data_IF_962286792388
#
_entry.id   IF_962286792388
#
_cell.length_a   1.000
_cell.length_b   1.000
_cell.length_c   1.000
_cell.angle_alpha   90.00
_cell.angle_beta   90.00
_cell.angle_gamma   90.00
#
_symmetry.space_group_name_H-M   'P 1'
#
loop_
_entity.id
_entity.type
_entity.pdbx_description
1 polymer ?
#
# COMPACT_ATOMS: atom_id res chain seq x y z
N UNK A 1 11.68 0.46 9.75
CA UNK A 1 11.51 0.59 11.19
C UNK A 1 12.42 1.63 12.10
N UNK A 2 13.11 1.51 11.83
CA UNK A 2 14.64 2.35 12.73
C UNK A 2 14.71 3.54 12.52
N UNK A 3 15.03 3.86 11.27
CA UNK A 3 14.87 5.13 10.11
C UNK A 3 14.12 6.17 10.42
N UNK A 4 12.76 5.56 10.24
CA UNK A 4 11.11 6.61 10.54
C UNK A 4 11.20 6.45 12.00
N UNK A 5 11.73 5.87 12.71
CA UNK A 5 11.75 5.78 14.30
C UNK A 5 12.52 7.54 14.28
N UNK A 6 13.73 7.47 13.73
CA UNK A 6 14.57 8.56 13.94
C UNK A 6 13.84 10.09 13.02
N UNK A 7 13.21 9.90 12.25
CA UNK A 7 12.52 11.08 11.83
C UNK A 7 11.13 11.51 12.41
N UNK A 8 10.72 10.49 13.00
CA UNK A 8 9.51 11.28 14.11
C UNK A 8 9.49 11.23 14.88
N UNK A 9 10.66 10.86 15.87
CA UNK A 9 10.86 11.08 17.09
C UNK A 9 10.10 10.45 18.44
N UNK A 10 9.74 8.95 17.40
CA UNK A 10 8.57 8.34 18.43
C UNK A 10 8.77 7.28 18.11
N UNK A 11 9.01 6.18 18.84
CA UNK A 11 8.75 4.64 18.89
C UNK A 11 7.75 4.46 17.70
N UNK A 12 8.37 3.49 16.59
CA UNK A 12 8.38 2.34 15.64
C UNK A 12 7.91 1.18 15.79
N UNK A 13 6.51 0.64 16.33
CA UNK A 13 6.23 -0.49 16.51
C UNK A 13 6.67 -1.46 15.30
N UNK A 14 7.36 -2.17 14.48
CA UNK A 14 7.34 -3.50 13.75
C UNK A 14 7.17 -4.43 13.72
N UNK A 15 6.18 -4.94 13.25
CA UNK A 15 5.73 -6.41 12.78
C UNK A 15 6.02 -7.41 11.43
N UNK A 16 6.67 -8.94 11.82
CA UNK A 16 7.17 -9.72 10.93
C UNK A 16 6.24 -10.05 10.39
N UNK A 17 4.99 -9.76 10.37
CA UNK A 17 4.33 -9.83 9.15
C UNK A 17 3.15 -8.86 8.96
N UNK A 18 2.04 -8.84 8.21
CA UNK A 18 1.73 -7.80 7.70
C UNK A 18 -0.45 -8.12 7.70
N UNK A 19 -0.10 -9.85 8.04
CA UNK A 19 -1.54 -9.78 7.46
C UNK A 19 -1.80 -11.30 8.46
N UNK A 20 -0.59 -11.39 9.45
CA UNK A 20 -0.75 -12.64 10.30
C UNK A 20 -1.65 -12.25 11.79
N UNK A 21 -1.95 -13.40 12.62
CA UNK A 21 -2.41 -13.21 13.96
C UNK A 21 -2.60 -12.47 15.02
N UNK A 22 -0.49 -12.46 14.83
CA UNK A 22 0.03 -11.33 16.05
C UNK A 22 -0.07 -9.83 15.33
N UNK A 23 0.06 -9.91 13.79
CA UNK A 23 -0.46 -8.15 13.50
C UNK A 23 -1.95 -7.76 13.28
N UNK A 24 -3.15 -9.02 13.43
CA UNK A 24 -4.44 -8.58 13.49
C UNK A 24 -4.31 -8.22 15.06
N UNK A 25 -3.75 -9.07 16.03
CA UNK A 25 -3.81 -8.55 17.53
C UNK A 25 -3.07 -7.51 17.89
N UNK A 26 -2.29 -6.58 17.64
CA UNK A 26 -0.94 -5.91 17.87
C UNK A 26 -1.79 -4.48 16.99
N UNK A 27 -2.85 -4.53 16.16
CA UNK A 27 -3.08 -3.35 15.44
C UNK A 27 -4.69 -3.18 16.23
N UNK A 28 -4.96 -3.75 17.14
CA UNK A 28 -6.49 -3.87 17.28
C UNK A 28 -6.69 -2.95 18.50
N UNK A 29 -5.99 -2.72 19.23
CA UNK A 29 -6.17 -1.57 20.62
C UNK A 29 -4.50 -1.15 20.49
N UNK A 30 -3.82 -1.09 19.71
CA UNK A 30 -2.51 0.12 19.82
C UNK A 30 -2.74 1.49 20.91
N UNK A 31 -2.12 1.46 21.61
CA UNK A 31 -1.91 2.82 22.36
C UNK A 31 -2.24 3.96 21.28
N UNK A 32 -2.78 5.11 21.60
CA UNK A 32 -3.44 6.73 20.80
C UNK A 32 -1.95 6.85 20.58
N UNK A 33 -1.74 7.42 19.18
CA UNK A 33 -0.25 7.80 18.72
C UNK A 33 0.47 7.20 17.99
N UNK A 34 0.30 5.48 18.22
CA UNK A 34 1.40 4.61 17.99
C UNK A 34 1.37 4.62 16.49
N UNK A 35 2.29 4.06 16.46
CA UNK A 35 2.96 3.92 14.78
C UNK A 35 3.45 2.64 14.64
N UNK A 36 2.90 1.44 13.73
CA UNK A 36 2.93 0.38 13.15
C UNK A 36 3.10 -0.02 11.91
N UNK A 37 4.66 -0.26 12.00
CA UNK A 37 5.30 -0.45 10.31
C UNK A 37 5.13 -2.42 10.17
N UNK A 38 4.52 -2.63 8.89
CA UNK A 38 3.94 -4.35 8.92
C UNK A 38 5.51 -4.75 8.14
N UNK A 39 5.95 -5.89 8.41
CA UNK A 39 6.96 -6.49 6.68
C UNK A 39 5.94 -6.37 5.82
N UNK A 40 7.11 -6.31 4.66
CA UNK A 40 6.77 -6.74 3.28
C UNK A 40 5.96 -7.37 2.69
N UNK A 41 5.07 -6.91 2.34
CA UNK A 41 3.75 -7.28 1.78
C UNK A 41 3.79 -7.58 0.04
N UNK A 42 4.86 -8.28 -0.20
CA UNK A 42 5.15 -9.00 -1.29
C UNK A 42 5.94 -10.24 -0.64
N UNK A 43 6.17 -10.67 0.20
CA UNK A 43 6.69 -12.05 0.78
C UNK A 43 5.24 -12.83 0.25
N UNK A 44 3.58 -12.22 0.50
CA UNK A 44 3.28 -12.62 -0.04
C UNK A 44 2.74 -12.68 -1.63
N UNK A 45 2.31 -13.77 -2.14
CA UNK A 45 2.14 -14.21 -3.90
C UNK A 45 0.89 -13.17 -4.10
N UNK A 46 0.10 -13.40 -2.72
CA UNK A 46 -1.53 -12.52 -3.25
C UNK A 46 -1.49 -11.10 -3.64
N UNK A 47 -0.19 -10.71 -2.73
CA UNK A 47 0.37 -9.01 -3.25
C UNK A 47 0.55 -8.89 -4.55
N UNK A 48 1.43 -9.58 -5.24
CA UNK A 48 1.14 -9.02 -6.78
C UNK A 48 0.21 -10.02 -7.78
N UNK A 49 -0.68 -11.24 -7.18
CA UNK A 49 -1.33 -11.97 -7.89
C UNK A 49 -0.35 -13.00 -8.31
N UNK A 50 0.90 -13.19 -8.16
CA UNK A 50 1.65 -14.17 -8.80
C UNK A 50 3.13 -14.17 -8.29
N UNK A 51 3.50 -15.93 -8.11
CA UNK A 51 5.00 -16.12 -7.40
C UNK A 51 5.69 -16.60 -8.91
N UNK A 52 6.79 -16.44 -8.37
CA UNK A 52 8.13 -17.24 -9.14
C UNK A 52 8.15 -19.02 -9.06
N UNK A 53 8.32 -19.97 -9.59
CA UNK A 53 8.85 -21.01 -9.27
C UNK A 53 10.21 -21.08 -9.03
N UNK A 54 11.22 -22.29 -8.88
CA UNK A 54 12.38 -22.50 -8.59
C UNK A 54 13.22 -22.10 -9.90
N UNK A 55 12.12 -22.28 -10.99
CA UNK A 55 13.24 -22.00 -12.48
C UNK A 55 12.44 -20.60 -12.66
N UNK A 56 12.10 -19.30 -12.08
CA UNK A 56 11.67 -18.26 -12.25
C UNK A 56 10.75 -17.94 -13.41
N UNK A 57 10.02 -19.01 -13.56
CA UNK A 57 8.40 -18.51 -14.45
C UNK A 57 7.43 -18.65 -13.39
N UNK A 58 6.35 -17.60 -14.20
CA UNK A 58 5.30 -16.98 -13.24
C UNK A 58 4.66 -18.27 -13.19
N UNK A 59 3.71 -18.35 -11.67
CA UNK A 59 2.36 -18.92 -11.50
C UNK A 59 1.33 -17.90 -11.12
N UNK A 60 0.59 -17.82 -11.36
CA UNK A 60 -0.61 -17.30 -11.12
C UNK A 60 -1.28 -17.61 -9.95
N UNK A 61 -1.43 -16.70 -9.01
CA UNK A 61 -2.04 -16.63 -7.38
C UNK A 61 -3.93 -17.11 -7.48
N UNK A 62 -3.87 -18.11 -6.95
CA UNK A 62 -5.36 -18.40 -7.07
C UNK A 62 -6.25 -16.54 -6.46
N UNK A 63 -6.91 -16.51 -7.67
CA UNK A 63 -8.19 -15.24 -7.42
C UNK A 63 -9.17 -15.20 -5.72
N UNK A 64 -9.23 -16.54 -5.54
CA UNK A 64 -9.77 -16.05 -4.05
C UNK A 64 -8.73 -16.29 -2.50
N UNK A 65 -7.73 -16.96 -3.12
CA UNK A 65 -7.04 -16.31 -2.09
C UNK A 65 -6.27 -14.97 -2.11
N UNK A 66 -5.92 -14.34 -3.37
CA UNK A 66 -6.09 -12.93 -3.96
C UNK A 66 -6.96 -12.11 -2.90
N UNK A 67 -8.26 -12.33 -2.73
CA UNK A 67 -9.32 -11.87 -2.51
C UNK A 67 -9.53 -12.16 -0.54
N UNK A 68 -9.42 -12.88 -0.23
CA UNK A 68 -9.05 -13.31 1.53
C UNK A 68 -7.94 -12.64 2.11
N UNK A 69 -6.78 -12.22 1.11
CA UNK A 69 -6.16 -11.73 1.54
C UNK A 69 -6.18 -9.84 1.60
N UNK A 70 -6.66 -9.19 0.39
CA UNK A 70 -7.31 -8.35 0.67
C UNK A 70 -8.41 -8.15 1.76
N UNK A 71 -9.45 -9.23 2.07
CA UNK A 71 -10.22 -8.78 3.29
C UNK A 71 -9.33 -8.71 4.44
N UNK A 72 -8.19 -9.47 4.38
CA UNK A 72 -7.22 -9.05 5.93
C UNK A 72 -6.58 -8.09 6.06
N UNK A 73 -6.23 -7.80 4.73
CA UNK A 73 -5.81 -6.27 4.98
C UNK A 73 -6.71 -4.78 5.28
N UNK A 74 -8.02 -5.18 4.84
CA UNK A 74 -9.37 -4.80 5.35
C UNK A 74 -9.64 -4.26 6.64
N UNK A 75 -9.38 -5.10 7.49
CA UNK A 75 -9.57 -5.08 8.80
C UNK A 75 -8.36 -4.87 9.41
N UNK A 76 -7.04 -4.51 8.74
CA UNK A 76 -6.13 -3.37 9.77
C UNK A 76 -6.43 -2.14 10.20
N UNK A 77 -7.61 -1.51 9.48
CA UNK A 77 -8.22 -0.07 10.00
C UNK A 77 -9.51 0.20 9.48
N UNK A 78 -9.65 1.50 9.85
CA UNK A 78 -11.09 1.99 9.04
C UNK A 78 -11.03 2.68 8.01
N UNK A 79 -10.12 3.46 7.50
CA UNK A 79 -9.64 4.37 6.73
C UNK A 79 -8.11 3.95 5.67
N UNK A 80 -8.53 3.86 4.61
CA UNK A 80 -6.78 3.59 3.85
C UNK A 80 -6.72 4.60 2.94
N UNK A 81 -5.80 5.28 2.98
CA UNK A 81 -4.98 6.06 2.27
C UNK A 81 -3.76 5.39 1.25
N UNK A 82 -3.99 5.91 0.16
CA UNK A 82 -2.51 5.57 -0.55
C UNK A 82 -1.84 6.80 -0.75
N UNK A 83 -0.51 6.41 -0.33
CA UNK A 83 0.59 7.24 -0.47
C UNK A 83 1.75 6.75 -1.13
N UNK A 84 0.97 6.10 -2.15
CA UNK A 84 2.55 5.13 -2.79
C UNK A 84 2.48 5.21 -4.61
N UNK A 85 2.57 6.45 -5.10
CA UNK A 85 2.07 7.22 -6.40
C UNK A 85 2.98 5.93 -7.47
N UNK A 86 4.08 5.76 -7.35
CA UNK A 86 4.64 4.64 -7.96
C UNK A 86 4.53 3.14 -8.40
N UNK A 87 3.82 2.91 -7.23
CA UNK A 87 3.18 1.78 -7.14
C UNK A 87 1.61 1.47 -8.05
N UNK A 88 0.89 2.56 -7.92
CA UNK A 88 -0.55 3.19 -8.58
C UNK A 88 -0.85 2.36 -9.73
N UNK A 89 0.12 2.34 -10.83
CA UNK A 89 -0.30 1.67 -12.22
C UNK A 89 -0.40 0.19 -12.14
N UNK A 90 -0.14 -0.33 -10.52
CA UNK A 90 -0.77 -2.05 -10.90
C UNK A 90 -1.80 -2.17 -9.78
N UNK A 91 -2.36 -3.10 -10.62
CA UNK A 91 -3.73 -3.76 -10.02
C UNK A 91 -3.05 -4.52 -8.42
N UNK A 92 -2.31 -4.49 -7.65
CA UNK A 92 -1.78 -5.28 -6.91
C UNK A 92 -2.32 -5.27 -5.59
N UNK A 93 -2.46 -6.16 -4.24
CA UNK A 93 -3.80 -6.06 -3.46
C UNK A 93 -3.91 -5.30 -2.30
N UNK A 94 -2.78 -4.34 -2.54
CA UNK A 94 -2.35 -3.29 -1.48
C UNK A 94 -3.38 -1.97 -1.92
N UNK A 95 -2.84 -1.90 -3.48
CA UNK A 95 -3.41 -0.73 -4.25
C UNK A 95 -4.67 -0.44 -4.51
N UNK A 96 -5.68 -1.35 -4.51
CA UNK A 96 -6.97 -1.62 -4.64
C UNK A 96 -7.96 -0.54 -3.79
N UNK A 97 -7.48 -0.68 -2.39
CA UNK A 97 -8.12 -0.64 -1.34
C UNK A 97 -9.37 -1.17 -0.70
N UNK A 98 -9.70 -2.34 -1.39
CA UNK A 98 -10.68 -3.26 -1.13
C UNK A 98 -11.21 -3.76 -0.12
N UNK A 99 -12.28 -3.45 0.81
CA UNK A 99 -12.82 -3.56 2.08
C UNK A 99 -13.03 -2.12 2.37
N UNK A 100 -11.96 -1.14 2.42
CA UNK A 100 -12.60 0.01 2.97
C UNK A 100 -13.59 0.45 2.44
N UNK A 101 -14.24 1.40 3.52
CA UNK A 101 -15.41 2.32 3.58
C UNK A 101 -14.93 3.72 2.42
N UNK A 102 -13.98 3.99 3.10
CA UNK A 102 -13.40 5.51 3.20
C UNK A 102 -12.01 4.92 2.91
N UNK A 103 -11.39 5.92 1.32
CA UNK A 103 -10.65 6.07 0.63
C UNK A 103 -9.94 7.43 0.57
N UNK A 104 -8.85 7.72 0.42
CA UNK A 104 -8.07 8.62 -0.23
C UNK A 104 -6.61 8.55 -0.47
N UNK A 105 -5.90 9.50 -0.62
CA UNK A 105 -4.61 9.60 -1.44
C UNK A 105 -4.14 10.87 -0.32
N UNK A 106 -3.23 10.41 0.00
CA UNK A 106 -2.30 10.67 1.36
C UNK A 106 -1.35 12.05 0.05
N UNK A 107 -0.44 13.00 0.49
CA UNK A 107 0.13 14.09 0.46
C UNK A 107 0.75 14.02 -1.28
N UNK A 108 1.61 12.91 -1.08
CA UNK A 108 2.76 12.46 -2.20
C UNK A 108 1.87 12.41 -3.41
N UNK A 109 0.18 11.37 -3.07
CA UNK A 109 0.22 11.26 -4.34
C UNK A 109 -1.16 12.27 -4.65
N UNK A 110 -2.04 13.07 -3.66
CA UNK A 110 -2.64 14.25 -4.34
C UNK A 110 -1.78 15.33 -4.85
N UNK A 111 -0.01 15.47 -4.48
CA UNK A 111 0.51 16.02 -5.41
C UNK A 111 0.80 16.04 -6.88
N UNK A 112 1.33 14.57 -6.51
CA UNK A 112 1.34 13.81 -7.95
C UNK A 112 0.24 14.00 -9.34
N UNK A 113 -0.88 13.81 -8.33
CA UNK A 113 -2.10 13.67 -9.21
C UNK A 113 -2.41 15.04 -9.66
N UNK A 114 -2.15 16.15 -9.05
CA UNK A 114 -2.70 17.52 -9.29
C UNK A 114 -1.87 18.11 -9.98
N UNK A 115 -0.17 18.07 -10.15
CA UNK A 115 0.61 18.39 -11.38
C UNK A 115 0.30 17.08 -12.52
N UNK A 116 -0.12 16.23 -12.60
CA UNK A 116 -0.46 15.36 -13.63
C UNK A 116 -1.64 16.18 -14.68
N UNK A 117 -2.84 16.56 -13.66
CA UNK A 117 -4.08 16.67 -14.00
C UNK A 117 -4.12 17.98 -14.66
N UNK A 118 -2.66 18.88 -13.92
CA UNK A 118 -2.57 20.66 -14.67
C UNK A 118 -1.62 20.27 -16.29
N UNK A 119 -0.88 19.18 -16.29
CA UNK A 119 -0.21 19.18 -17.23
C UNK A 119 -1.67 18.52 -18.57
N UNK A 120 -1.95 17.35 -18.27
CA UNK A 120 -2.99 16.61 -19.14
C UNK A 120 -4.23 16.46 -19.12
N UNK A 121 -4.60 17.48 -18.60
CA UNK A 121 -6.28 18.35 -18.36
C UNK A 121 -6.42 19.05 -19.29
N UNK A 122 -5.62 20.29 -18.14
CA UNK A 122 -6.14 21.79 -18.62
C UNK A 122 -4.52 22.52 -18.39
N UNK A 123 -3.80 22.17 -19.26
CA UNK A 123 -2.48 22.50 -20.08
C UNK A 123 -2.36 24.06 -20.35
N UNK A 124 -1.62 24.38 -19.38
CA UNK A 124 -1.50 26.15 -19.98
C UNK A 124 -0.58 26.09 -20.83
N UNK A 125 -0.59 26.54 -22.46
CA UNK A 125 -0.05 26.80 -23.54
C UNK A 125 1.06 28.03 -23.72
N UNK A 126 1.81 28.10 -24.56
CA UNK A 126 2.64 26.90 -25.03
C UNK A 126 2.64 25.50 -24.01
N UNK A 127 2.67 24.28 -23.83
CA UNK A 127 2.96 23.11 -23.62
C UNK A 127 3.83 22.18 -24.43
N UNK A 128 5.17 22.10 -23.81
CA UNK A 128 6.12 21.45 -24.29
C UNK A 128 6.62 20.04 -23.90
N UNK A 129 6.58 18.80 -24.67
CA UNK A 129 7.00 17.60 -23.81
C UNK A 129 8.70 17.25 -24.63
N UNK A 130 9.49 16.98 -23.16
CA UNK A 130 10.99 16.71 -23.50
C UNK A 130 10.88 15.38 -22.97
N UNK A 131 11.31 14.19 -24.50
CA UNK A 131 11.28 12.88 -24.13
C UNK A 131 12.76 12.70 -24.67
#
# INVERSE_FOLDING_TARGET
>A
AKELQKVLGRPVCFLDDCVGENTLEAVKNPSEGSVLLLENLRFYAEETGSSKDKNKKKIKTDAEKVRQFRIKLARLGDIYVNDAFGTAHRAHSSMMGEGYKVRAAGFLMDKELEYFAKALQEPVKPFLAIL
#
